data_IF_466286902967
#
_entry.id   IF_466286902967
#
_cell.length_a   1.000
_cell.length_b   1.000
_cell.length_c   1.000
_cell.angle_alpha   90.00
_cell.angle_beta   90.00
_cell.angle_gamma   90.00
#
_symmetry.space_group_name_H-M   'P 1'
#
loop_
_entity.id
_entity.type
_entity.pdbx_description
1 polymer ?
#
# COMPACT_ATOMS: atom_id res chain seq x y z
N UNK A 1 5.89 28.48 16.50
CA UNK A 1 6.45 27.90 17.55
C UNK A 1 6.88 26.20 17.54
N UNK A 2 8.53 25.71 16.72
CA UNK A 2 8.67 24.02 16.73
C UNK A 2 8.81 24.04 18.22
N UNK A 3 7.58 22.65 17.99
CA UNK A 3 8.22 21.83 18.72
C UNK A 3 8.73 20.92 18.02
N UNK A 4 10.09 21.21 18.00
CA UNK A 4 11.30 19.77 17.54
C UNK A 4 11.40 19.44 18.90
N UNK A 5 11.08 17.75 18.16
CA UNK A 5 11.64 17.28 19.65
C UNK A 5 13.05 17.30 20.84
N UNK A 6 12.67 16.99 22.06
CA UNK A 6 13.69 16.51 22.58
C UNK A 6 13.98 15.36 22.24
N UNK A 7 15.32 15.01 21.23
CA UNK A 7 15.73 13.97 21.07
C UNK A 7 16.88 13.73 22.81
N UNK A 8 16.61 12.45 22.99
CA UNK A 8 17.06 12.21 24.20
C UNK A 8 17.57 11.01 23.67
N UNK A 9 18.88 11.24 23.28
CA UNK A 9 19.77 10.01 22.95
C UNK A 9 20.24 9.26 24.94
N UNK A 10 20.65 7.87 24.01
CA UNK A 10 20.86 6.87 24.83
C UNK A 10 21.30 7.50 26.11
N UNK A 11 20.65 7.20 27.12
CA UNK A 11 20.99 7.11 28.65
C UNK A 11 22.39 6.73 28.63
N UNK A 12 23.49 7.15 29.50
CA UNK A 12 24.80 6.47 29.83
C UNK A 12 24.78 5.28 30.57
N UNK A 13 23.75 4.52 31.24
CA UNK A 13 23.30 3.15 31.41
C UNK A 13 22.70 2.61 30.14
N UNK A 14 22.31 2.87 29.48
CA UNK A 14 21.93 2.41 27.68
C UNK A 14 23.39 2.25 27.12
N UNK A 15 24.16 3.32 26.67
CA UNK A 15 24.96 3.08 25.80
C UNK A 15 26.59 1.91 26.29
N UNK A 16 26.48 2.07 28.34
CA UNK A 16 27.37 0.68 28.59
C UNK A 16 26.50 -0.51 28.37
N UNK A 17 25.48 -0.68 28.13
CA UNK A 17 25.35 -1.53 28.47
C UNK A 17 25.43 -2.61 26.99
N UNK A 18 24.90 -1.60 25.45
CA UNK A 18 25.13 -2.00 24.22
C UNK A 18 26.72 -2.41 24.04
N UNK A 19 27.08 -1.20 24.42
CA UNK A 19 28.88 -1.44 24.60
C UNK A 19 29.66 -3.29 25.28
N UNK A 20 28.34 -3.74 26.27
CA UNK A 20 29.03 -4.96 26.46
C UNK A 20 28.70 -5.89 25.80
N UNK A 21 27.75 -5.63 25.39
CA UNK A 21 26.75 -6.63 24.53
C UNK A 21 27.41 -6.65 23.16
N UNK A 22 28.09 -6.07 22.25
CA UNK A 22 28.76 -5.68 21.63
C UNK A 22 30.40 -6.63 22.01
N UNK A 23 31.06 -6.32 22.85
CA UNK A 23 32.12 -6.76 23.47
C UNK A 23 32.17 -8.51 23.69
N UNK A 24 31.19 -8.91 24.45
CA UNK A 24 30.62 -10.19 24.09
C UNK A 24 30.28 -11.18 22.74
N UNK A 25 29.78 -9.83 22.19
CA UNK A 25 29.47 -10.54 20.62
C UNK A 25 30.56 -11.03 20.08
N UNK A 26 31.44 -10.23 20.02
CA UNK A 26 32.87 -9.51 19.03
C UNK A 26 33.76 -10.71 19.96
N UNK A 27 33.27 -11.20 21.09
CA UNK A 27 34.48 -12.28 21.73
C UNK A 27 34.20 -13.70 21.29
N UNK A 28 32.49 -13.86 21.00
CA UNK A 28 32.19 -14.68 20.99
C UNK A 28 32.34 -15.48 19.32
N UNK A 29 32.12 -13.93 18.26
CA UNK A 29 32.21 -14.40 16.97
C UNK A 29 34.17 -14.55 16.55
N UNK A 30 34.70 -13.74 17.20
CA UNK A 30 36.32 -14.48 17.14
C UNK A 30 36.64 -15.72 17.77
N UNK A 31 36.15 -16.12 18.81
CA UNK A 31 35.86 -17.87 19.12
C UNK A 31 35.21 -18.62 18.71
N UNK A 32 34.36 -18.36 17.48
CA UNK A 32 34.01 -18.82 16.42
C UNK A 32 35.12 -19.33 15.23
N UNK A 33 35.48 -17.97 14.92
CA UNK A 33 36.28 -17.87 13.54
C UNK A 33 37.70 -18.85 14.40
N UNK A 34 38.05 -18.90 15.34
CA UNK A 34 39.28 -19.51 15.62
C UNK A 34 40.27 -18.55 15.98
N UNK A 35 39.95 -16.62 15.84
CA UNK A 35 41.00 -16.10 16.20
C UNK A 35 41.08 -16.05 17.31
N UNK A 36 40.69 -15.98 18.63
CA UNK A 36 40.19 -16.06 20.28
C UNK A 36 42.24 -16.62 20.46
N UNK A 37 42.83 -16.01 21.56
CA UNK A 37 44.33 -16.63 22.09
C UNK A 37 43.88 -17.37 23.38
N UNK A 38 44.36 -18.62 23.36
CA UNK A 38 44.58 -19.54 24.83
C UNK A 38 43.87 -19.43 26.03
N UNK A 39 44.44 -18.08 26.48
CA UNK A 39 43.14 -17.44 27.57
C UNK A 39 42.08 -17.05 27.51
N UNK A 40 41.97 -16.33 26.12
CA UNK A 40 40.45 -15.69 26.09
C UNK A 40 39.68 -17.05 25.57
N UNK A 41 40.23 -18.51 24.91
CA UNK A 41 39.58 -19.47 24.83
C UNK A 41 38.89 -19.86 25.87
N UNK A 42 39.31 -20.07 27.32
CA UNK A 42 39.33 -20.69 28.46
C UNK A 42 38.02 -19.80 28.79
N UNK A 43 38.17 -18.35 29.19
CA UNK A 43 37.08 -17.83 29.07
C UNK A 43 35.69 -17.97 28.62
N UNK A 44 36.13 -18.00 27.29
CA UNK A 44 34.91 -18.14 26.79
C UNK A 44 34.34 -19.19 26.90
N UNK A 45 34.98 -20.45 27.43
CA UNK A 45 34.84 -21.67 27.89
C UNK A 45 33.97 -21.66 29.31
N UNK A 46 34.30 -20.31 30.04
CA UNK A 46 33.73 -20.87 31.29
C UNK A 46 32.64 -20.14 31.33
N UNK A 47 32.06 -18.98 30.74
CA UNK A 47 31.45 -17.88 30.21
C UNK A 47 30.27 -19.39 29.81
N UNK A 48 30.53 -19.81 29.10
CA UNK A 48 29.32 -20.97 28.19
C UNK A 48 28.89 -21.80 28.95
N UNK A 49 29.53 -22.11 30.02
CA UNK A 49 29.05 -22.83 31.34
C UNK A 49 28.45 -22.53 32.16
N UNK A 50 28.68 -20.81 32.43
CA UNK A 50 28.27 -20.35 33.52
C UNK A 50 26.71 -19.31 32.87
N UNK A 51 27.05 -18.69 31.91
CA UNK A 51 25.98 -17.76 31.41
C UNK A 51 25.14 -18.50 30.65
N UNK A 52 23.50 -18.58 30.81
CA UNK A 52 22.80 -18.93 29.91
C UNK A 52 22.67 -17.84 29.01
N UNK A 53 22.68 -16.78 28.67
CA UNK A 53 22.51 -15.62 27.75
C UNK A 53 23.65 -15.61 26.51
N UNK A 54 24.85 -15.63 27.53
CA UNK A 54 25.60 -15.85 26.44
C UNK A 54 25.68 -17.83 25.29
N UNK A 55 25.63 -18.88 26.54
CA UNK A 55 24.95 -19.85 25.30
C UNK A 55 23.83 -19.70 24.09
N UNK A 56 23.22 -19.02 24.75
CA UNK A 56 21.99 -18.66 23.58
C UNK A 56 22.35 -17.91 22.83
N UNK A 57 23.20 -17.05 22.57
CA UNK A 57 23.78 -15.95 21.45
C UNK A 57 24.57 -17.24 20.63
N UNK A 58 25.54 -18.14 21.54
CA UNK A 58 26.56 -19.28 21.00
C UNK A 58 25.70 -19.78 20.06
N UNK A 59 24.26 -20.27 20.56
CA UNK A 59 23.15 -20.96 19.73
C UNK A 59 22.78 -20.18 18.18
N UNK A 60 22.45 -19.24 18.61
CA UNK A 60 22.11 -18.33 17.62
C UNK A 60 23.26 -18.30 16.50
N UNK A 61 23.94 -18.07 16.80
CA UNK A 61 25.52 -17.69 15.67
C UNK A 61 25.28 -19.12 15.20
N UNK A 62 25.06 -20.17 15.76
CA UNK A 62 25.65 -21.60 15.28
C UNK A 62 24.43 -21.82 14.17
N UNK A 63 22.62 -21.65 14.39
CA UNK A 63 22.29 -21.94 13.84
C UNK A 63 22.22 -20.89 12.23
N UNK A 64 22.48 -19.69 12.34
CA UNK A 64 22.91 -18.69 11.21
C UNK A 64 23.69 -19.30 10.52
N UNK A 65 24.74 -19.77 11.07
CA UNK A 65 25.97 -20.24 10.07
C UNK A 65 25.65 -21.31 9.63
N UNK A 66 24.77 -22.68 10.12
CA UNK A 66 24.06 -23.76 9.29
C UNK A 66 23.09 -22.87 9.08
N UNK A 67 22.17 -22.14 8.82
CA UNK A 67 21.31 -21.64 7.89
C UNK A 67 21.74 -21.10 6.30
N UNK A 68 22.93 -19.86 6.10
CA UNK A 68 23.04 -19.55 5.90
C UNK A 68 23.17 -20.59 4.21
N UNK A 69 23.97 -21.43 4.34
CA UNK A 69 24.63 -22.14 3.23
C UNK A 69 23.10 -23.11 2.53
N UNK A 70 22.39 -22.65 3.14
CA UNK A 70 20.89 -23.58 2.59
C UNK A 70 20.12 -22.25 1.84
N UNK A 71 20.46 -21.53 1.85
CA UNK A 71 19.55 -20.27 1.56
C UNK A 71 19.33 -20.40 -0.38
N UNK A 72 19.03 -20.81 -0.51
CA UNK A 72 18.73 -21.38 -2.32
C UNK A 72 19.24 -20.27 -2.89
N UNK A 73 20.55 -20.04 -3.24
CA UNK A 73 20.91 -19.02 -4.35
C UNK A 73 20.37 -19.12 -5.85
N UNK A 74 19.07 -18.11 -6.56
CA UNK A 74 19.13 -18.42 -7.63
C UNK A 74 19.87 -18.72 -8.44
N UNK A 75 20.20 -19.65 -9.09
CA UNK A 75 21.21 -20.17 -10.38
C UNK A 75 20.51 -19.50 -11.70
N UNK A 76 19.55 -17.95 -11.42
CA UNK A 76 19.99 -16.76 -12.79
C UNK A 76 21.28 -16.39 -13.26
N UNK A 77 21.88 -17.18 -13.82
CA UNK A 77 22.80 -16.86 -14.88
C UNK A 77 21.60 -15.82 -15.96
N UNK A 78 21.55 -14.26 -16.07
CA UNK A 78 20.80 -13.50 -16.56
C UNK A 78 21.45 -13.00 -17.84
N UNK A 79 20.87 -14.47 -18.50
CA UNK A 79 20.88 -13.74 -20.37
C UNK A 79 20.68 -12.17 -20.35
N UNK A 80 21.55 -11.51 -20.98
CA UNK A 80 21.71 -10.10 -21.02
C UNK A 80 20.90 -9.54 -21.08
N UNK A 81 19.32 -9.54 -20.66
CA UNK A 81 18.03 -8.07 -20.28
C UNK A 81 18.61 -7.61 -19.15
N UNK A 82 18.02 -6.05 -19.41
CA UNK A 82 18.36 -5.38 -18.39
C UNK A 82 17.37 -5.81 -17.20
N UNK A 83 17.80 -5.86 -16.18
CA UNK A 83 17.10 -6.49 -14.57
C UNK A 83 16.65 -5.43 -14.00
N UNK A 84 17.13 -4.50 -14.32
CA UNK A 84 16.00 -2.56 -15.00
C UNK A 84 14.99 -2.65 -14.95
N UNK A 85 14.67 -3.11 -16.33
CA UNK A 85 13.05 -2.80 -16.78
C UNK A 85 12.27 -4.00 -16.13
N UNK A 86 12.46 -5.01 -15.52
CA UNK A 86 11.99 -6.66 -15.04
C UNK A 86 11.04 -5.50 -13.64
N UNK A 87 12.56 -5.13 -12.93
CA UNK A 87 12.47 -4.36 -11.22
C UNK A 87 11.35 -3.14 -11.53
N UNK A 88 11.28 -2.91 -12.41
CA UNK A 88 10.52 -1.11 -12.51
C UNK A 88 9.11 -1.50 -13.23
N UNK A 89 9.22 -2.27 -13.95
CA UNK A 89 7.60 -2.73 -14.23
C UNK A 89 7.16 -3.49 -13.18
N UNK A 90 7.30 -4.21 -12.57
CA UNK A 90 6.97 -4.93 -11.24
C UNK A 90 6.41 -3.63 -10.50
N UNK A 91 7.53 -2.99 -9.66
CA UNK A 91 7.01 -1.30 -9.09
C UNK A 91 5.80 -0.57 -9.69
N UNK A 92 5.79 -0.48 -11.12
CA UNK A 92 4.89 0.05 -11.83
C UNK A 92 3.72 -0.48 -12.05
N UNK A 93 3.48 -1.59 -11.65
CA UNK A 93 2.17 -2.50 -12.23
C UNK A 93 1.53 -2.39 -10.78
N UNK A 94 2.19 -2.36 -9.55
CA UNK A 94 2.11 -2.45 -7.97
C UNK A 94 1.43 -1.04 -7.70
N UNK A 95 2.02 0.26 -8.01
CA UNK A 95 1.66 1.34 -7.96
C UNK A 95 0.56 1.49 -8.84
N UNK A 96 -0.31 0.92 -9.84
CA UNK A 96 -0.73 0.69 -11.25
C UNK A 96 -2.42 0.18 -10.25
N UNK A 97 -2.01 -0.57 -9.47
CA UNK A 97 -3.31 -1.67 -8.81
C UNK A 97 -3.47 -0.67 -7.87
N UNK A 98 -2.46 0.02 -6.78
CA UNK A 98 -2.99 0.41 -5.44
C UNK A 98 -3.72 1.41 -5.99
N UNK A 99 -3.33 2.12 -6.91
CA UNK A 99 -4.27 3.52 -7.51
C UNK A 99 -5.16 3.24 -7.79
N UNK A 100 -5.74 2.32 -9.16
CA UNK A 100 -7.17 1.64 -8.91
C UNK A 100 -7.93 1.16 -8.06
N UNK A 101 -7.56 0.93 -7.14
CA UNK A 101 -8.07 0.29 -6.04
C UNK A 101 -8.65 1.24 -4.74
N UNK A 102 -7.66 2.47 -4.86
CA UNK A 102 -8.12 3.76 -4.02
C UNK A 102 -8.87 4.70 -4.62
N UNK A 103 -9.02 4.83 -6.52
CA UNK A 103 -10.02 5.23 -7.34
C UNK A 103 -11.48 4.84 -6.84
N UNK A 104 -11.18 3.17 -6.93
CA UNK A 104 -12.15 2.24 -6.79
C UNK A 104 -12.89 2.90 -5.30
N UNK A 105 -12.15 2.24 -3.93
CA UNK A 105 -12.62 3.12 -3.01
C UNK A 105 -13.45 4.14 -2.35
N UNK A 106 -12.94 4.73 -3.34
CA UNK A 106 -13.30 6.60 -3.14
C UNK A 106 -14.73 6.57 -3.62
N UNK A 107 -14.87 6.07 -4.98
CA UNK A 107 -16.10 5.80 -6.03
C UNK A 107 -17.60 5.47 -4.64
N UNK A 108 -17.08 4.35 -4.16
CA UNK A 108 -18.18 3.33 -3.53
C UNK A 108 -18.13 4.39 -1.99
N UNK A 109 -16.93 5.02 -1.43
CA UNK A 109 -17.54 5.45 -0.53
C UNK A 109 -18.49 6.79 -0.20
N UNK A 110 -17.61 7.30 -1.59
CA UNK A 110 -19.02 8.86 -1.79
C UNK A 110 -20.41 8.27 -2.33
N UNK A 111 -20.95 7.13 -2.71
CA UNK A 111 -21.90 6.41 -3.23
C UNK A 111 -22.13 6.36 -1.25
N UNK A 112 -21.51 6.02 -0.44
CA UNK A 112 -22.24 5.32 0.66
C UNK A 112 -22.89 6.76 1.71
N UNK A 113 -21.65 7.34 1.79
CA UNK A 113 -22.10 8.84 2.34
C UNK A 113 -22.89 9.83 1.83
N UNK A 114 -23.28 9.69 0.35
CA UNK A 114 -24.17 10.91 -0.11
C UNK A 114 -25.49 10.31 0.31
N UNK A 115 -25.58 8.88 0.40
CA UNK A 115 -27.01 8.00 0.77
C UNK A 115 -27.38 8.30 1.88
N UNK A 116 -26.23 8.32 3.52
CA UNK A 116 -26.25 8.39 4.35
C UNK A 116 -26.43 9.90 5.05
N UNK A 117 -25.85 10.86 4.33
CA UNK A 117 -26.36 12.53 4.52
C UNK A 117 -27.36 12.75 3.63
N UNK A 118 -27.77 12.04 2.57
CA UNK A 118 -29.53 12.16 2.18
C UNK A 118 -30.59 11.68 3.62
N UNK A 119 -30.37 11.20 4.44
CA UNK A 119 -31.09 10.60 5.29
C UNK A 119 -30.98 11.39 6.56
N UNK A 120 -29.67 12.40 6.81
CA UNK A 120 -29.71 12.93 8.68
C UNK A 120 -29.66 14.26 8.03
N UNK A 121 -30.01 15.00 6.46
CA UNK A 121 -30.35 16.21 6.72
C UNK A 121 -31.45 16.25 6.09
N UNK A 122 -32.84 15.10 6.63
CA UNK A 122 -34.05 15.36 5.70
C UNK A 122 -34.99 15.75 6.93
N UNK A 123 -34.50 16.79 7.59
CA UNK A 123 -35.93 17.59 8.34
C UNK A 123 -35.62 18.96 7.35
N UNK A 124 -36.58 18.73 6.34
CA UNK A 124 -37.88 19.50 6.35
C UNK A 124 -38.35 19.85 5.12
N UNK A 125 -39.27 19.60 5.06
CA UNK A 125 -39.96 19.32 3.36
C UNK A 125 -39.81 18.24 2.27
N UNK A 126 -40.22 17.08 2.33
CA UNK A 126 -40.55 15.99 1.71
C UNK A 126 -41.88 16.78 0.60
N UNK A 127 -41.43 17.27 -0.13
CA UNK A 127 -42.34 17.74 -1.06
C UNK A 127 -41.51 17.64 -2.80
N UNK A 128 -41.87 16.41 -3.36
CA UNK A 128 -41.24 16.47 -4.60
C UNK A 128 -42.39 17.42 -5.77
N UNK A 129 -41.97 18.55 -6.02
CA UNK A 129 -42.92 19.47 -7.46
C UNK A 129 -42.86 18.60 -8.20
N UNK A 130 -43.72 17.58 -8.31
CA UNK A 130 -44.23 16.98 -9.74
C UNK A 130 -44.55 18.44 -10.53
N UNK A 131 -43.75 19.11 -11.31
CA UNK A 131 -44.55 19.90 -12.56
C UNK A 131 -45.51 18.89 -12.89
N UNK A 132 -46.65 18.13 -12.60
CA UNK A 132 -48.06 17.86 -13.30
C UNK A 132 -48.50 18.78 -14.04
N UNK A 133 -48.07 19.15 -15.05
CA UNK A 133 -48.62 19.84 -15.72
C UNK A 133 -49.90 19.53 -16.51
N UNK A 134 -51.34 19.37 -15.56
CA UNK A 134 -52.71 19.09 -15.58
C UNK A 134 -53.53 19.66 -15.04
N UNK A 135 -54.69 19.98 -15.25
CA UNK A 135 -55.61 20.17 -16.41
C UNK A 135 -55.97 21.52 -16.17
N UNK A 136 -56.77 22.05 -17.00
CA UNK A 136 -57.39 23.53 -17.21
C UNK A 136 -58.71 23.63 -15.86
N UNK A 137 -58.87 25.23 -16.24
CA UNK A 137 -60.40 25.70 -16.47
C UNK A 137 -60.55 26.90 -17.85
N UNK A 138 -61.51 26.16 -18.39
CA UNK A 138 -62.80 26.95 -19.02
C UNK A 138 -61.59 27.81 -19.57
N UNK A 139 -61.92 28.56 -21.48
CA UNK A 139 -62.43 28.11 -22.23
C UNK A 139 -61.87 28.80 -23.59
N UNK A 140 -61.32 27.56 -24.45
CA UNK A 140 -61.26 28.28 -25.82
C UNK A 140 -61.53 26.56 -26.44
N UNK A 141 -62.64 26.19 -26.29
CA UNK A 141 -62.50 24.98 -27.70
C UNK A 141 -62.10 25.07 -28.87
N UNK A 142 -61.78 23.84 -29.42
CA UNK A 142 -61.43 23.48 -30.86
C UNK A 142 -60.54 24.47 -31.53
N UNK A 143 -58.96 23.59 -31.94
CA UNK A 143 -58.84 22.62 -32.67
C UNK A 143 -58.21 23.39 -33.90
N UNK A 144 -57.13 22.67 -34.00
CA UNK A 144 -56.23 22.62 -35.42
C UNK A 144 -54.75 23.07 -35.40
N UNK A 145 -54.06 22.20 -34.37
CA UNK A 145 -52.67 22.45 -34.60
C UNK A 145 -52.05 22.84 -36.51
N UNK A 146 -51.75 23.76 -36.72
CA UNK A 146 -51.65 24.01 -38.17
C UNK A 146 -49.50 23.68 -37.93
N UNK A 147 -49.68 22.25 -38.09
CA UNK A 147 -48.20 21.83 -38.18
C UNK A 147 -47.16 22.18 -39.61
N UNK A 148 -46.96 23.17 -39.68
CA UNK A 148 -45.51 23.36 -40.37
C UNK A 148 -44.05 22.92 -40.72
N UNK A 149 -43.73 21.73 -40.88
CA UNK A 149 -43.31 21.23 -41.73
C UNK A 149 -42.94 20.94 -42.70
N UNK A 150 -42.02 22.46 -43.36
CA UNK A 150 -41.75 22.18 -44.91
C UNK A 150 -39.82 21.75 -45.00
N UNK A 151 -39.92 20.62 -45.36
CA UNK A 151 -38.76 20.28 -45.67
C UNK A 151 -38.28 18.86 -46.49
N UNK A 152 -38.76 18.56 -47.67
CA UNK A 152 -38.38 16.88 -48.12
C UNK A 152 -36.74 16.82 -47.63
N UNK A 153 -36.02 15.55 -47.76
CA UNK A 153 -35.05 15.06 -47.94
C UNK A 153 -34.90 13.87 -48.70
N UNK A 154 -35.62 14.03 -49.99
CA UNK A 154 -35.51 12.11 -50.70
C UNK A 154 -34.79 13.47 -52.37
N UNK A 155 -33.87 12.87 -52.82
CA UNK A 155 -33.35 13.52 -53.79
C UNK A 155 -34.14 12.00 -54.60
N UNK A 156 -35.23 12.06 -55.33
CA UNK A 156 -35.37 10.95 -56.73
C UNK A 156 -34.77 11.03 -57.88
N UNK A 157 -33.63 9.95 -58.15
CA UNK A 157 -32.93 9.96 -59.43
C UNK A 157 -33.76 10.30 -60.70
N UNK A 158 -33.82 10.52 -61.68
CA UNK A 158 -34.90 10.94 -62.75
C UNK A 158 -34.45 9.40 -63.63
N UNK A 159 -35.16 8.55 -63.75
CA UNK A 159 -35.58 7.72 -64.52
C UNK A 159 -35.90 8.19 -66.01
N UNK A 160 -34.48 7.47 -67.17
CA UNK A 160 -35.25 8.31 -68.31
C UNK A 160 -35.82 7.05 -69.26
N UNK A 161 -37.31 8.15 -70.05
CA UNK A 161 -37.54 7.75 -70.94
C UNK A 161 -38.73 8.80 -71.74
#
# INVERSE_FOLDING_TARGET
MSNYESDNGPSFDEATDMNNQFERFELLSAYMDGEVTAAERQQVQQLLDTDPQFHQLYTQLLRLQREIPTVPVPTSSPETQPLSDLVFASIDRQHRVRRLTLVGGFALAALVVGLVSNLWWRDNSLIPYHAQNSPLPTDVEVDSLTIALNRPMVEIPPDAQ
#
